data_IF_695005054865
#
_entry.id   IF_695005054865
#
_cell.length_a   1.000
_cell.length_b   1.000
_cell.length_c   1.000
_cell.angle_alpha   90.00
_cell.angle_beta   90.00
_cell.angle_gamma   90.00
#
_symmetry.space_group_name_H-M   'P 1'
#
loop_
_entity.id
_entity.type
_entity.pdbx_description
1 polymer ?
#
# COMPACT_ATOMS: atom_id res chain seq x y z
N UNK A 1 32.69 -12.18 -40.57
CA UNK A 1 32.24 -11.54 -39.90
C UNK A 1 31.86 -12.39 -38.45
N UNK A 2 30.94 -13.37 -38.58
CA UNK A 2 30.94 -14.13 -36.95
C UNK A 2 31.97 -14.10 -35.69
N UNK A 3 33.28 -14.44 -36.75
CA UNK A 3 34.29 -14.53 -35.52
C UNK A 3 34.84 -13.11 -35.07
N UNK A 4 34.56 -11.76 -36.23
CA UNK A 4 35.45 -10.57 -35.86
C UNK A 4 34.17 -9.58 -34.76
N UNK A 5 32.83 -10.35 -34.93
CA UNK A 5 31.89 -9.73 -33.73
C UNK A 5 32.14 -10.42 -32.58
N UNK A 6 32.69 -11.96 -32.10
CA UNK A 6 32.83 -12.66 -31.22
C UNK A 6 34.29 -11.87 -30.60
N UNK A 7 35.44 -11.84 -31.63
CA UNK A 7 36.20 -10.54 -31.35
C UNK A 7 36.17 -9.33 -30.27
N UNK A 8 35.27 -8.63 -31.03
CA UNK A 8 34.55 -7.54 -30.62
C UNK A 8 34.29 -7.36 -29.21
N UNK A 9 33.09 -8.52 -29.01
CA UNK A 9 32.22 -8.87 -27.91
C UNK A 9 33.58 -9.40 -26.51
N UNK A 10 34.54 -10.40 -26.90
CA UNK A 10 35.49 -10.94 -25.88
C UNK A 10 36.57 -9.45 -25.48
N UNK A 11 36.93 -8.50 -26.21
CA UNK A 11 37.39 -6.99 -26.38
C UNK A 11 36.85 -6.69 -25.00
N UNK A 12 34.90 -6.14 -25.25
CA UNK A 12 34.67 -5.89 -24.37
C UNK A 12 34.40 -6.29 -22.93
N UNK A 13 34.27 -7.58 -23.20
CA UNK A 13 34.13 -8.31 -21.71
C UNK A 13 35.76 -8.07 -21.14
N UNK A 14 36.37 -8.46 -21.67
CA UNK A 14 38.18 -8.16 -21.09
C UNK A 14 37.96 -6.37 -20.64
N UNK A 15 37.64 -5.70 -21.01
CA UNK A 15 37.97 -4.37 -20.71
C UNK A 15 37.01 -3.81 -19.72
N UNK A 16 35.34 -4.17 -19.46
CA UNK A 16 34.37 -4.14 -18.64
C UNK A 16 35.11 -5.22 -17.58
N UNK A 17 35.43 -6.43 -17.27
CA UNK A 17 36.40 -7.36 -16.40
C UNK A 17 37.41 -6.96 -15.20
N UNK A 18 38.54 -5.81 -15.99
CA UNK A 18 39.38 -5.43 -15.93
C UNK A 18 39.52 -3.68 -15.66
N UNK A 19 38.57 -3.15 -16.37
CA UNK A 19 38.59 -1.29 -15.93
C UNK A 19 37.12 -1.47 -15.04
N UNK A 20 37.04 -0.51 -13.54
CA UNK A 20 36.14 -0.49 -12.85
C UNK A 20 35.75 1.48 -13.03
N UNK A 21 36.84 1.89 -13.26
CA UNK A 21 36.87 3.05 -13.53
C UNK A 21 35.74 3.68 -14.48
N UNK A 22 34.50 3.87 -14.27
CA UNK A 22 33.45 4.38 -15.26
C UNK A 22 33.61 5.44 -16.21
N UNK A 23 33.88 6.07 -15.22
CA UNK A 23 34.38 7.68 -15.69
C UNK A 23 35.44 7.77 -16.86
N UNK A 24 36.62 6.92 -16.79
CA UNK A 24 37.90 6.80 -17.64
C UNK A 24 37.19 5.93 -18.74
N UNK A 25 36.52 5.12 -18.54
CA UNK A 25 35.78 4.25 -18.89
C UNK A 25 34.99 4.91 -20.42
N UNK A 26 34.17 5.76 -19.88
CA UNK A 26 33.13 6.24 -20.63
C UNK A 26 34.07 7.59 -21.53
N UNK A 27 34.72 8.41 -20.87
CA UNK A 27 35.40 9.79 -21.71
C UNK A 27 36.29 8.76 -22.66
N UNK A 28 36.84 7.70 -22.83
CA UNK A 28 37.36 7.12 -24.14
C UNK A 28 36.47 7.25 -25.28
N UNK A 29 36.57 8.37 -25.81
CA UNK A 29 35.86 9.10 -27.09
C UNK A 29 35.42 7.93 -28.20
N UNK A 30 35.86 6.59 -28.78
CA UNK A 30 35.70 5.20 -29.65
C UNK A 30 34.87 4.54 -29.07
N UNK A 31 34.79 4.89 -27.19
CA UNK A 31 34.25 3.46 -26.72
C UNK A 31 32.58 3.21 -26.64
N UNK A 32 31.90 4.57 -26.63
CA UNK A 32 29.94 4.67 -26.97
C UNK A 32 29.92 3.90 -28.85
N UNK A 33 30.87 4.49 -29.93
CA UNK A 33 31.25 4.22 -31.04
C UNK A 33 31.13 2.99 -31.23
N UNK A 34 31.92 2.45 -30.60
CA UNK A 34 32.59 1.38 -30.54
C UNK A 34 30.84 0.16 -30.29
N UNK A 35 30.06 0.13 -29.41
CA UNK A 35 29.00 -0.11 -29.05
C UNK A 35 28.00 -0.43 -30.46
N UNK A 36 28.21 1.34 -31.27
CA UNK A 36 27.44 0.86 -32.43
C UNK A 36 27.80 0.41 -33.38
N UNK A 37 28.96 -0.17 -33.74
CA UNK A 37 29.70 -1.30 -34.30
C UNK A 37 29.00 -2.43 -34.91
N UNK A 38 28.44 -2.97 -33.12
CA UNK A 38 27.20 -3.94 -33.20
C UNK A 38 26.18 -3.93 -33.90
N UNK A 39 25.74 -4.28 -35.54
CA UNK A 39 24.84 -3.99 -36.32
C UNK A 39 23.72 -5.22 -36.31
N UNK A 40 23.91 -5.84 -35.02
CA UNK A 40 23.22 -6.86 -34.56
C UNK A 40 22.58 -6.42 -33.53
N UNK A 41 21.00 -6.15 -33.23
CA UNK A 41 20.59 -5.91 -31.95
C UNK A 41 20.22 -6.40 -31.03
N UNK A 42 20.56 -7.88 -31.41
CA UNK A 42 20.52 -8.62 -30.18
C UNK A 42 21.73 -8.79 -29.18
N UNK A 43 23.02 -8.86 -30.13
CA UNK A 43 24.40 -8.64 -29.92
C UNK A 43 25.03 -7.40 -29.22
N UNK A 44 24.14 -6.26 -29.79
CA UNK A 44 24.73 -4.93 -28.81
C UNK A 44 23.75 -4.74 -27.26
N UNK A 45 22.56 -5.21 -27.57
CA UNK A 45 21.86 -5.32 -26.26
C UNK A 45 22.64 -6.30 -24.97
N UNK A 46 22.85 -7.47 -25.56
CA UNK A 46 23.91 -8.53 -24.53
C UNK A 46 24.91 -7.54 -24.10
N UNK A 47 25.38 -7.01 -25.07
CA UNK A 47 27.07 -6.30 -24.48
C UNK A 47 26.82 -5.39 -23.55
N UNK A 48 25.66 -4.59 -23.68
CA UNK A 48 24.87 -3.25 -22.83
C UNK A 48 24.62 -4.24 -21.75
N UNK A 49 23.56 -4.97 -21.42
CA UNK A 49 23.44 -5.82 -20.42
C UNK A 49 24.69 -6.26 -19.68
N UNK A 50 25.71 -6.98 -20.00
CA UNK A 50 27.30 -6.82 -19.64
C UNK A 50 27.56 -5.86 -19.07
N UNK A 51 27.72 -4.19 -20.11
CA UNK A 51 28.14 -3.06 -19.27
C UNK A 51 27.48 -2.65 -17.88
N UNK A 52 26.49 -2.95 -17.82
CA UNK A 52 25.17 -2.59 -16.61
C UNK A 52 25.37 -3.43 -15.82
N UNK A 53 25.49 -4.75 -16.34
CA UNK A 53 25.92 -5.67 -14.68
C UNK A 53 27.03 -5.46 -14.07
N UNK A 54 28.26 -4.92 -15.00
CA UNK A 54 29.19 -4.66 -14.10
C UNK A 54 29.31 -3.29 -13.27
N UNK A 55 28.88 -2.50 -13.94
CA UNK A 55 28.55 -1.12 -12.98
C UNK A 55 27.67 -1.01 -12.27
N UNK A 56 26.90 -2.11 -11.89
CA UNK A 56 26.27 -2.32 -10.84
C UNK A 56 26.66 -2.86 -9.90
N UNK A 57 27.75 -4.47 -10.12
CA UNK A 57 28.61 -5.10 -9.65
C UNK A 57 29.85 -3.88 -8.75
N UNK A 58 30.64 -3.38 -9.45
CA UNK A 58 31.79 -2.66 -9.11
C UNK A 58 31.66 -1.25 -8.29
N UNK A 59 30.57 -0.09 -9.16
CA UNK A 59 30.26 0.48 -8.56
C UNK A 59 29.84 0.97 -7.34
N UNK A 60 30.62 1.69 -6.09
CA UNK A 60 30.29 1.42 -4.85
C UNK A 60 29.11 2.51 -4.34
N UNK A 61 29.85 3.96 -5.21
CA UNK A 61 29.39 5.37 -4.27
C UNK A 61 28.27 5.74 -5.67
N UNK A 62 27.38 6.58 -5.20
CA UNK A 62 26.32 7.34 -6.28
C UNK A 62 27.17 7.99 -6.68
N UNK A 63 26.75 8.41 -8.01
CA UNK A 63 27.44 9.32 -9.05
C UNK A 63 26.12 10.61 -9.67
N UNK A 64 27.34 11.23 -9.93
CA UNK A 64 26.35 12.65 -10.74
C UNK A 64 27.30 13.42 -11.66
N UNK A 65 27.95 12.46 -12.16
CA UNK A 65 28.92 12.26 -13.41
C UNK A 65 28.59 12.35 -14.45
N UNK A 66 28.42 13.50 -15.39
CA UNK A 66 27.72 13.68 -16.69
C UNK A 66 28.24 12.80 -17.44
N UNK A 67 29.18 12.63 -17.92
CA UNK A 67 30.01 11.65 -18.92
C UNK A 67 29.42 10.30 -18.22
N UNK A 68 29.66 9.65 -17.03
CA UNK A 68 28.70 8.26 -16.94
C UNK A 68 26.93 8.35 -17.11
N UNK A 69 26.55 9.67 -16.59
CA UNK A 69 25.09 9.60 -16.20
C UNK A 69 24.54 9.55 -18.44
N UNK A 70 25.17 10.93 -19.01
CA UNK A 70 24.78 10.38 -20.36
C UNK A 70 25.37 9.38 -21.25
N UNK A 71 26.63 8.77 -20.90
CA UNK A 71 26.49 6.89 -21.44
C UNK A 71 26.07 5.97 -20.95
N UNK A 72 25.46 6.22 -19.34
CA UNK A 72 24.96 4.91 -19.11
C UNK A 72 23.05 5.39 -19.66
N UNK A 73 22.52 6.10 -19.68
CA UNK A 73 21.69 6.73 -20.51
C UNK A 73 21.62 6.28 -21.49
N UNK A 74 22.65 6.28 -22.58
CA UNK A 74 22.49 5.77 -23.64
C UNK A 74 22.44 4.48 -24.01
N UNK A 75 23.27 3.56 -23.22
CA UNK A 75 23.17 2.26 -22.76
C UNK A 75 22.14 1.55 -22.43
N UNK A 76 21.36 2.17 -21.22
CA UNK A 76 19.30 1.75 -20.69
C UNK A 76 18.95 2.57 -21.50
N UNK A 77 19.32 3.34 -22.51
CA UNK A 77 18.09 3.29 -23.90
C UNK A 77 18.14 2.78 -24.74
N UNK A 78 19.35 2.38 -25.13
CA UNK A 78 19.49 0.87 -25.95
C UNK A 78 18.78 -0.74 -25.86
N UNK A 79 18.79 -0.64 -24.33
CA UNK A 79 18.25 -1.33 -23.62
C UNK A 79 17.01 -1.57 -23.85
N UNK A 80 16.49 -0.56 -23.53
CA UNK A 80 14.80 -0.49 -23.36
C UNK A 80 14.14 -0.60 -25.07
N UNK A 81 14.70 -0.09 -25.70
CA UNK A 81 13.77 0.49 -27.01
C UNK A 81 14.38 -0.93 -28.05
N UNK A 82 14.79 -2.08 -27.19
CA UNK A 82 15.02 -3.52 -27.70
C UNK A 82 13.39 -4.43 -27.26
N UNK A 83 12.92 -3.45 -26.19
CA UNK A 83 11.61 -4.16 -25.62
C UNK A 83 10.85 -4.16 -27.14
N UNK A 84 10.08 -5.40 -27.42
CA UNK A 84 8.87 -4.79 -28.09
C UNK A 84 7.47 -6.32 -27.70
N UNK A 85 6.40 -6.55 -28.32
CA UNK A 85 5.78 -7.04 -28.00
C UNK A 85 6.01 -8.51 -28.08
N UNK A 86 7.05 -8.98 -28.52
CA UNK A 86 7.12 -10.27 -28.44
C UNK A 86 8.50 -10.54 -27.28
N UNK A 87 9.06 -9.70 -26.77
CA UNK A 87 9.66 -9.52 -25.44
C UNK A 87 9.04 -10.46 -24.19
N UNK A 88 10.00 -11.49 -23.63
CA UNK A 88 9.43 -12.35 -22.80
C UNK A 88 9.20 -11.61 -21.35
N UNK A 89 8.33 -11.78 -20.65
CA UNK A 89 7.99 -11.07 -18.90
C UNK A 89 9.42 -10.99 -18.46
N UNK A 90 10.48 -12.41 -18.37
CA UNK A 90 11.31 -12.17 -17.97
C UNK A 90 12.07 -11.68 -18.13
N UNK A 91 12.42 -11.29 -20.05
CA UNK A 91 13.30 -10.45 -19.88
C UNK A 91 13.13 -9.47 -20.24
N UNK A 92 12.02 -8.89 -19.67
CA UNK A 92 11.90 -7.44 -19.39
C UNK A 92 12.27 -7.21 -18.57
N UNK A 93 11.79 -8.38 -16.64
CA UNK A 93 11.83 -8.25 -15.62
C UNK A 93 13.71 -8.16 -15.44
N UNK A 94 14.51 -8.68 -16.58
CA UNK A 94 15.71 -8.47 -16.44
C UNK A 94 16.51 -7.53 -16.71
N UNK A 95 15.62 -6.63 -17.48
CA UNK A 95 16.23 -5.10 -18.60
C UNK A 95 15.48 -4.46 -17.57
N UNK A 96 14.75 -3.98 -16.97
CA UNK A 96 14.28 -3.30 -15.70
C UNK A 96 15.15 -3.60 -14.72
N UNK A 97 15.81 -4.65 -14.10
CA UNK A 97 15.97 -4.29 -12.90
C UNK A 97 17.90 -3.75 -13.17
N UNK A 98 18.38 -4.43 -14.24
CA UNK A 98 19.28 -3.57 -14.51
C UNK A 98 19.20 -1.73 -14.59
N UNK A 99 18.51 -1.54 -15.38
CA UNK A 99 17.94 0.10 -15.58
C UNK A 99 17.54 0.55 -14.15
N UNK A 100 16.70 -0.32 -13.43
CA UNK A 100 16.65 0.28 -11.91
C UNK A 100 18.07 0.10 -11.20
N UNK A 101 19.08 -1.09 -11.22
CA UNK A 101 20.40 -0.58 -10.38
C UNK A 101 20.71 1.04 -10.78
N UNK A 102 20.71 1.11 -12.68
CA UNK A 102 21.28 2.47 -12.75
C UNK A 102 20.80 3.76 -11.67
N UNK A 103 19.55 3.58 -12.05
CA UNK A 103 18.71 5.08 -11.18
C UNK A 103 18.83 4.73 -9.54
N UNK A 104 19.19 3.41 -9.00
CA UNK A 104 19.47 3.94 -7.96
C UNK A 104 20.71 4.38 -7.44
N UNK A 105 21.90 4.05 -8.44
CA UNK A 105 23.50 4.96 -8.35
C UNK A 105 23.42 6.30 -8.50
N UNK A 106 22.19 6.69 -9.51
CA UNK A 106 22.13 8.50 -9.53
C UNK A 106 21.69 9.61 -8.41
N UNK A 107 22.82 10.08 -7.98
CA UNK A 107 22.62 11.19 -6.79
C UNK A 107 23.07 12.23 -6.85
N UNK A 108 22.43 13.17 -6.92
CA UNK A 108 22.29 14.94 -6.95
C UNK A 108 23.00 15.63 -5.84
N UNK A 109 22.81 14.48 -4.49
CA UNK A 109 22.59 14.61 -3.24
C UNK A 109 21.70 15.79 -2.63
N UNK A 110 21.71 17.02 -2.44
CA UNK A 110 20.79 18.24 -1.88
C UNK A 110 20.17 19.34 -2.94
N UNK A 111 21.06 18.56 -4.36
CA UNK A 111 20.06 19.35 -5.68
C UNK A 111 19.11 18.66 -5.94
N UNK A 112 17.93 18.69 -4.82
CA UNK A 112 16.60 18.13 -5.33
C UNK A 112 15.72 18.58 -6.82
N UNK A 113 15.82 19.56 -7.27
CA UNK A 113 15.39 19.63 -8.64
C UNK A 113 16.19 18.76 -9.66
N UNK A 114 17.30 19.34 -9.44
CA UNK A 114 18.30 18.60 -10.99
C UNK A 114 17.81 16.74 -10.54
N UNK A 115 17.79 16.38 -9.23
CA UNK A 115 17.48 15.05 -8.68
C UNK A 115 15.50 14.20 -10.18
N UNK A 116 15.06 15.26 -9.30
CA UNK A 116 13.63 15.33 -9.73
C UNK A 116 13.32 15.38 -11.40
N UNK A 117 14.50 16.39 -12.04
CA UNK A 117 14.47 16.26 -13.35
C UNK A 117 14.68 15.09 -14.17
N UNK A 118 16.15 14.43 -13.76
CA UNK A 118 16.40 13.36 -13.83
C UNK A 118 15.22 11.89 -14.32
N UNK A 119 14.64 12.10 -12.73
CA UNK A 119 12.98 11.59 -12.89
C UNK A 119 11.71 11.54 -14.23
N UNK A 120 12.15 12.58 -14.06
CA UNK A 120 10.87 13.17 -15.11
C UNK A 120 11.99 12.58 -16.62
N UNK A 121 12.87 12.72 -17.12
CA UNK A 121 13.06 12.24 -18.20
C UNK A 121 13.43 11.15 -18.04
N UNK A 122 13.97 10.16 -17.15
CA UNK A 122 13.89 8.46 -17.08
C UNK A 122 12.23 7.57 -16.84
N UNK A 123 11.45 8.40 -16.51
CA UNK A 123 9.79 8.33 -17.15
C UNK A 123 9.67 8.61 -18.17
N UNK A 124 10.19 9.68 -19.15
CA UNK A 124 10.03 9.69 -20.38
C UNK A 124 10.45 8.81 -21.35
N UNK A 125 11.61 8.37 -20.91
CA UNK A 125 12.37 7.43 -21.80
C UNK A 125 12.36 5.98 -21.81
N UNK A 126 12.03 5.23 -20.39
CA UNK A 126 11.30 3.92 -19.92
C UNK A 126 10.18 3.84 -19.55
N UNK A 127 8.93 4.22 -20.60
CA UNK A 127 7.81 4.54 -20.33
C UNK A 127 7.10 2.92 -20.62
N UNK A 128 7.51 2.05 -21.15
CA UNK A 128 7.23 0.92 -21.29
C UNK A 128 7.74 -0.35 -20.68
N UNK A 129 8.48 0.39 -19.74
CA UNK A 129 9.03 -0.74 -18.52
C UNK A 129 8.48 -0.18 -17.13
N UNK A 130 7.50 -1.13 -16.81
CA UNK A 130 6.43 -0.67 -15.91
C UNK A 130 7.65 -1.32 -13.97
N UNK A 131 8.13 -2.32 -13.94
CA UNK A 131 8.95 -2.26 -13.03
C UNK A 131 9.90 -0.81 -12.89
N UNK A 132 10.69 -0.11 -13.82
CA UNK A 132 10.97 1.09 -13.75
C UNK A 132 10.23 2.28 -13.32
N UNK A 133 8.71 2.26 -14.09
CA UNK A 133 8.10 3.20 -13.44
C UNK A 133 7.54 3.05 -12.08
N UNK A 134 7.19 2.18 -11.53
CA UNK A 134 7.11 1.66 -9.85
C UNK A 134 8.63 2.30 -9.30
N UNK A 135 9.58 2.24 -9.62
CA UNK A 135 11.08 2.35 -8.63
C UNK A 135 11.13 3.75 -9.09
N UNK A 136 10.76 4.60 -10.29
CA UNK A 136 10.72 6.13 -10.34
C UNK A 136 9.78 6.72 -8.70
N UNK A 137 8.49 6.02 -9.18
CA UNK A 137 7.31 6.31 -7.77
C UNK A 137 7.78 6.75 -6.63
N UNK A 138 8.61 5.34 -6.72
CA UNK A 138 9.35 4.71 -5.12
C UNK A 138 9.94 6.12 -4.73
N UNK A 139 11.23 6.13 -6.01
CA UNK A 139 12.46 7.26 -5.69
C UNK A 139 11.79 8.40 -5.45
N UNK A 140 10.54 8.86 -6.41
CA UNK A 140 10.42 10.05 -6.08
C UNK A 140 9.67 10.79 -4.81
N UNK A 141 9.08 9.37 -4.35
CA UNK A 141 8.21 9.77 -2.95
C UNK A 141 9.50 9.92 -2.12
N UNK A 142 10.88 8.97 -2.05
CA UNK A 142 11.72 9.37 -1.35
C UNK A 142 12.65 10.41 -0.81
N UNK A 143 12.32 10.93 -2.36
CA UNK A 143 13.03 12.43 -2.64
C UNK A 143 12.42 13.74 -1.98
N UNK A 144 10.78 13.14 -1.64
CA UNK A 144 10.10 14.45 -0.78
C UNK A 144 10.02 13.95 0.37
N UNK A 145 10.40 12.46 0.93
CA UNK A 145 10.43 12.94 2.02
C UNK A 145 12.02 12.84 2.92
N UNK A 146 13.25 12.75 1.89
CA UNK A 146 14.31 13.35 2.17
C UNK A 146 14.18 15.19 2.00
N UNK A 147 13.33 15.70 1.29
CA UNK A 147 13.08 17.15 1.20
C UNK A 147 12.43 17.74 2.84
N UNK A 148 11.36 16.81 3.15
CA UNK A 148 10.96 16.90 4.77
C UNK A 148 11.56 17.11 5.54
N UNK A 149 13.04 15.39 5.76
CA UNK A 149 14.07 15.63 7.32
C UNK A 149 14.76 16.65 6.56
N UNK A 150 15.14 17.25 5.97
CA UNK A 150 16.08 18.21 5.58
C UNK A 150 15.32 19.56 5.96
N UNK A 151 14.38 19.68 5.82
CA UNK A 151 12.95 20.93 6.47
C UNK A 151 12.81 21.04 7.77
N UNK A 152 13.04 19.40 8.57
CA UNK A 152 12.24 19.38 9.47
C UNK A 152 10.70 19.39 9.76
N UNK A 153 10.06 19.12 8.70
CA UNK A 153 8.68 19.27 7.89
C UNK A 153 8.30 20.77 7.75
N UNK A 154 9.32 21.86 8.28
CA UNK A 154 9.28 23.14 7.87
C UNK A 154 9.36 23.72 6.48
N UNK A 155 8.19 23.34 5.65
CA UNK A 155 8.59 23.73 4.17
C UNK A 155 8.54 25.11 4.03
N UNK A 156 9.34 26.20 3.53
CA UNK A 156 8.96 27.54 2.73
C UNK A 156 8.30 27.21 1.66
N UNK A 157 8.04 28.04 1.02
CA UNK A 157 6.90 28.30 -0.27
C UNK A 157 7.85 27.82 -1.61
N UNK A 158 8.81 27.74 -1.64
CA UNK A 158 9.85 26.84 -2.56
C UNK A 158 9.59 25.25 -2.16
N UNK A 159 9.97 24.77 -0.92
CA UNK A 159 9.95 23.72 -1.09
C UNK A 159 8.88 22.77 -0.44
N UNK A 160 7.95 23.64 -0.32
CA UNK A 160 6.24 23.24 -0.44
C UNK A 160 6.31 22.84 -1.82
N UNK A 161 6.27 23.86 -2.57
CA UNK A 161 5.85 23.83 -4.45
C UNK A 161 6.60 22.52 -4.78
N UNK A 162 7.82 22.60 -4.68
CA UNK A 162 9.18 21.49 -4.74
C UNK A 162 8.06 19.90 -4.79
N UNK A 163 7.74 19.73 -3.78
CA UNK A 163 7.11 18.29 -2.74
C UNK A 163 5.58 18.26 -3.96
N UNK A 164 4.97 19.18 -3.93
CA UNK A 164 3.99 19.48 -4.73
C UNK A 164 4.12 19.05 -5.85
N UNK A 165 5.07 19.30 -6.56
CA UNK A 165 5.70 18.80 -8.19
C UNK A 165 5.85 17.23 -7.93
N UNK A 166 6.86 16.62 -6.82
CA UNK A 166 6.99 15.23 -7.29
C UNK A 166 5.53 14.39 -6.87
N UNK A 167 4.56 14.82 -5.91
CA UNK A 167 3.38 14.69 -5.83
C UNK A 167 2.71 14.28 -7.05
N UNK A 168 2.93 15.26 -7.94
CA UNK A 168 2.29 15.48 -9.49
C UNK A 168 2.52 14.48 -10.04
N UNK A 169 4.11 14.65 -9.76
CA UNK A 169 4.93 13.52 -10.77
C UNK A 169 4.24 11.61 -10.76
N UNK A 170 4.24 11.72 -9.29
CA UNK A 170 3.42 10.33 -8.67
C UNK A 170 2.17 9.98 -8.95
N UNK A 171 1.52 11.12 -8.92
CA UNK A 171 -0.13 10.69 -9.22
C UNK A 171 -0.30 10.80 -11.08
N UNK A 172 0.34 11.43 -12.10
CA UNK A 172 0.14 10.92 -12.91
C UNK A 172 0.81 9.98 -13.85
N UNK A 173 1.62 9.00 -12.88
CA UNK A 173 2.58 8.34 -13.52
C UNK A 173 1.46 6.58 -13.16
N UNK A 174 1.51 7.07 -11.99
CA UNK A 174 0.22 5.40 -11.16
C UNK A 174 -0.72 5.19 -12.11
N UNK A 175 -1.35 5.82 -13.10
CA UNK A 175 -2.29 5.32 -13.99
C UNK A 175 -1.91 4.78 -15.19
N UNK A 176 -0.70 4.82 -15.40
CA UNK A 176 0.07 4.35 -16.59
C UNK A 176 0.56 2.74 -16.11
N UNK A 177 0.22 2.28 -14.97
CA UNK A 177 0.46 0.90 -14.44
C UNK A 177 -0.67 -0.09 -15.23
N UNK A 178 -0.20 -1.20 -15.26
CA UNK A 178 -2.08 -2.27 -15.42
C UNK A 178 -2.31 -2.75 -14.51
N UNK A 179 -1.26 -3.12 -13.50
CA UNK A 179 -1.24 -4.05 -12.34
C UNK A 179 -2.40 -2.93 -11.11
N UNK A 180 -3.38 -3.65 -10.82
CA UNK A 180 -4.35 -2.55 -10.22
C UNK A 180 -4.12 -2.57 -8.68
N UNK A 181 -3.43 -3.85 -8.51
CA UNK A 181 -2.74 -3.92 -6.53
C UNK A 181 -1.48 -2.89 -6.50
N UNK A 182 -0.80 -2.99 -7.54
CA UNK A 182 0.32 -2.18 -7.60
C UNK A 182 0.01 -0.37 -8.00
N UNK A 183 -1.34 -0.31 -8.52
CA UNK A 183 -1.71 1.09 -8.40
C UNK A 183 -2.41 1.52 -7.05
N UNK A 184 -2.98 0.50 -6.66
CA UNK A 184 -3.97 0.60 -5.18
C UNK A 184 -2.40 1.00 -4.42
N UNK A 185 -1.56 0.57 -4.06
CA UNK A 185 -0.59 0.60 -2.84
C UNK A 185 0.33 1.39 -3.47
N UNK A 186 0.80 2.14 -4.97
CA UNK A 186 1.00 3.22 -5.13
C UNK A 186 0.74 4.85 -4.69
N UNK A 187 -1.00 4.67 -4.58
CA UNK A 187 -1.51 5.57 -4.13
C UNK A 187 -1.79 5.70 -2.84
N UNK A 188 -2.28 4.92 -2.28
CA UNK A 188 -2.40 4.39 -0.70
C UNK A 188 -0.51 5.20 -0.30
N UNK A 189 0.41 4.76 -0.52
CA UNK A 189 1.80 5.26 0.01
C UNK A 189 2.14 6.44 -0.23
N UNK A 190 1.98 6.86 -1.65
CA UNK A 190 2.28 8.44 -2.18
C UNK A 190 1.33 9.27 -1.52
N UNK A 191 0.09 9.01 -0.86
CA UNK A 191 -1.05 9.77 -0.27
C UNK A 191 -0.51 9.93 1.06
N UNK A 192 0.25 9.03 1.73
CA UNK A 192 0.74 8.69 3.09
C UNK A 192 1.62 9.78 3.06
N UNK A 193 2.41 10.00 1.88
CA UNK A 193 4.10 10.96 1.48
C UNK A 193 3.23 12.22 1.67
N UNK A 194 2.29 12.05 0.69
CA UNK A 194 1.84 13.73 0.31
C UNK A 194 1.15 14.27 1.76
N UNK A 195 0.24 13.53 2.47
CA UNK A 195 -0.31 13.66 3.83
C UNK A 195 1.17 14.34 5.09
N UNK A 196 2.14 13.25 4.97
CA UNK A 196 3.36 13.36 5.68
C UNK A 196 4.22 15.15 5.32
N UNK A 197 3.84 15.58 4.38
CA UNK A 197 4.32 17.14 3.85
C UNK A 197 3.38 18.14 4.36
N UNK A 198 2.25 17.81 4.18
CA UNK A 198 1.47 18.97 4.67
C UNK A 198 0.17 19.13 3.07
N UNK A 199 0.74 17.94 2.14
CA UNK A 199 0.34 18.45 1.00
C UNK A 199 -1.59 17.70 1.23
N UNK A 200 -2.53 18.38 2.08
CA UNK A 200 -4.00 17.91 2.39
C UNK A 200 -4.38 17.50 1.11
N UNK A 201 -4.53 18.42 0.30
CA UNK A 201 -5.41 18.39 -1.14
C UNK A 201 -4.90 17.52 -2.56
N UNK A 202 -3.63 17.04 -2.28
CA UNK A 202 -3.10 16.29 -3.23
C UNK A 202 -3.15 14.99 -2.49
N UNK A 203 -3.00 15.14 -1.00
CA UNK A 203 -3.45 13.42 -0.48
C UNK A 203 -5.05 12.66 -0.26
N UNK A 204 -5.36 13.72 -0.49
CA UNK A 204 -6.78 13.40 -0.57
C UNK A 204 -7.52 12.97 -2.18
N UNK A 205 -6.79 13.67 -3.06
CA UNK A 205 -6.95 12.87 -4.49
C UNK A 205 -6.32 11.51 -4.53
N UNK A 206 -5.29 11.65 -3.94
CA UNK A 206 -4.77 9.86 -3.92
C UNK A 206 -5.54 9.32 -3.22
N UNK A 207 -6.16 9.25 -1.67
CA UNK A 207 -7.08 8.40 -1.08
C UNK A 207 -8.06 8.23 -2.48
N UNK A 208 -8.65 9.73 -2.87
CA UNK A 208 -9.92 9.16 -3.51
C UNK A 208 -9.56 8.17 -4.98
N UNK A 209 -8.49 8.49 -5.30
CA UNK A 209 -8.21 7.82 -7.08
C UNK A 209 -8.19 6.08 -6.07
N UNK A 210 -7.62 5.72 -5.31
CA UNK A 210 -7.55 4.11 -4.72
C UNK A 210 -9.06 4.14 -4.01
N UNK A 211 -9.98 5.08 -3.47
CA UNK A 211 -11.34 4.83 -3.47
C UNK A 211 -11.75 4.35 -4.75
N UNK A 212 -11.75 4.92 -5.55
CA UNK A 212 -12.44 4.87 -6.94
C UNK A 212 -12.06 3.39 -7.77
N UNK A 213 -10.48 3.20 -7.57
CA UNK A 213 -9.97 2.00 -8.19
C UNK A 213 -10.59 0.62 -7.22
N UNK A 214 -11.12 0.67 -5.73
CA UNK A 214 -11.44 -0.28 -5.47
C UNK A 214 -12.32 -1.63 -6.14
N UNK A 215 -13.49 -1.05 -7.07
CA UNK A 215 -14.49 -2.00 -7.47
C UNK A 215 -13.73 -2.26 -9.01
N UNK A 216 -12.71 -2.08 -9.54
CA UNK A 216 -11.94 -2.57 -10.25
C UNK A 216 -11.11 -3.54 -9.84
N UNK A 217 -10.65 -4.01 -8.78
CA UNK A 217 -10.07 -5.27 -8.61
C UNK A 217 -10.76 -6.32 -9.22
N UNK A 218 -10.06 -7.28 -9.61
CA UNK A 218 -10.37 -8.55 -10.21
C UNK A 218 -10.54 -9.51 -9.32
N UNK A 219 -11.31 -10.74 -9.11
CA UNK A 219 -11.82 -11.58 -8.33
C UNK A 219 -10.35 -12.35 -8.18
N UNK A 220 -9.66 -12.49 -9.28
CA UNK A 220 -8.51 -13.78 -9.82
C UNK A 220 -7.61 -12.80 -10.15
N UNK A 221 -5.88 -13.14 -9.45
CA UNK A 221 -4.74 -12.51 -10.00
C UNK A 221 -3.87 -13.66 -9.81
N UNK A 222 -3.03 -13.05 -11.35
CA UNK A 222 -1.83 -14.21 -11.41
C UNK A 222 -0.38 -13.69 -10.32
N UNK A 223 -0.43 -14.76 -9.26
CA UNK A 223 0.76 -14.38 -8.39
C UNK A 223 1.84 -15.52 -8.73
N UNK A 224 2.95 -15.10 -9.25
CA UNK A 224 4.31 -16.08 -9.39
C UNK A 224 3.56 -17.43 -10.57
N UNK A 225 2.62 -17.01 -11.24
CA UNK A 225 2.22 -17.75 -12.04
C UNK A 225 0.88 -18.87 -12.08
N UNK A 226 0.28 -18.08 -10.27
CA UNK A 226 -0.64 -18.70 -10.36
C UNK A 226 -1.64 -18.26 -10.04
N UNK A 227 -3.24 -18.49 -10.12
CA UNK A 227 -4.12 -17.73 -10.15
C UNK A 227 -4.83 -18.11 -8.65
N UNK A 228 -5.02 -16.68 -7.96
CA UNK A 228 -4.88 -16.80 -6.58
C UNK A 228 -6.44 -15.94 -6.68
N UNK A 229 -7.18 -15.99 -5.45
CA UNK A 229 -8.33 -15.18 -4.76
C UNK A 229 -7.92 -13.75 -4.19
N UNK A 230 -7.92 -12.86 -5.21
CA UNK A 230 -7.78 -11.16 -4.98
C UNK A 230 -8.05 -10.85 -3.33
N UNK A 231 -9.16 -11.55 -2.89
CA UNK A 231 -9.72 -10.92 -1.60
C UNK A 231 -8.98 -10.77 -0.15
N UNK A 232 -8.20 -11.96 -0.51
CA UNK A 232 -6.89 -11.57 0.94
C UNK A 232 -5.97 -10.46 0.44
N UNK A 233 -5.56 -10.28 -0.39
CA UNK A 233 -5.07 -9.00 -0.92
C UNK A 233 -5.25 -7.34 -0.76
N UNK A 234 -6.85 -7.71 -1.13
CA UNK A 234 -7.81 -6.41 -0.80
C UNK A 234 -7.82 -6.15 0.06
N UNK A 235 -8.39 -7.34 1.19
CA UNK A 235 -8.65 -7.09 2.75
C UNK A 235 -7.09 -6.66 3.59
N UNK A 236 -6.09 -7.19 2.96
CA UNK A 236 -4.55 -6.33 3.80
C UNK A 236 -4.68 -5.19 2.90
N UNK A 237 -4.76 -4.12 2.22
CA UNK A 237 -4.98 -3.38 1.43
C UNK A 237 -6.01 -2.41 2.42
N UNK A 238 -6.91 -3.14 2.28
CA UNK A 238 -7.98 -2.14 3.02
C UNK A 238 -7.59 -1.90 4.15
N UNK A 239 -6.84 -2.74 4.66
CA UNK A 239 -6.74 -2.82 6.38
C UNK A 239 -5.80 -1.54 6.73
N UNK A 240 -4.10 -1.11 5.75
CA UNK A 240 -3.49 -0.44 5.60
C UNK A 240 -4.15 1.31 5.18
N UNK A 241 -5.26 0.74 4.76
CA UNK A 241 -6.27 2.20 4.35
C UNK A 241 -6.94 2.80 5.68
N UNK A 242 -7.72 1.92 5.97
CA UNK A 242 -8.60 2.51 7.08
C UNK A 242 -6.94 2.65 8.50
N UNK A 243 -6.14 2.41 8.26
CA UNK A 243 -5.33 2.83 9.71
C UNK A 243 -5.12 4.30 9.34
N UNK A 244 -4.39 4.53 7.75
CA UNK A 244 -4.23 5.44 7.11
C UNK A 244 -5.15 6.71 7.37
N UNK A 245 -6.66 6.16 7.02
CA UNK A 245 -8.20 7.06 7.26
C UNK A 245 -7.95 7.87 8.55
N UNK A 246 -7.73 6.93 10.10
CA UNK A 246 -7.66 7.79 11.31
C UNK A 246 -7.06 8.90 11.29
N UNK A 247 -5.92 8.66 10.82
CA UNK A 247 -4.94 10.21 10.71
C UNK A 247 -5.35 11.24 9.99
N UNK A 248 -5.90 11.07 8.62
CA UNK A 248 -6.89 11.78 7.53
C UNK A 248 -7.62 12.76 8.38
N UNK A 249 -7.04 14.35 7.92
CA UNK A 249 -8.71 15.16 8.60
C UNK A 249 -9.50 15.16 7.64
N UNK A 250 -10.53 15.45 7.96
CA UNK A 250 -11.81 15.17 6.86
C UNK A 250 -11.92 16.83 6.29
N UNK A 251 -12.58 16.48 4.62
CA UNK A 251 -12.54 17.55 4.31
C UNK A 251 -13.68 19.18 4.65
N UNK A 252 -13.01 19.70 4.36
CA UNK A 252 -14.09 21.11 5.40
C UNK A 252 -15.66 21.15 4.74
N UNK A 253 -15.39 20.75 3.12
CA UNK A 253 -16.52 20.78 1.98
C UNK A 253 -17.34 19.75 2.14
N UNK A 254 -16.88 18.64 2.73
CA UNK A 254 -17.22 17.11 1.58
C UNK A 254 -18.04 16.46 2.90
N UNK A 255 -18.44 17.01 4.12
CA UNK A 255 -18.76 16.75 5.15
C UNK A 255 -18.13 15.41 6.03
N UNK A 256 -18.11 15.31 7.31
CA UNK A 256 -17.58 14.05 8.15
C UNK A 256 -17.81 13.05 7.71
N UNK A 257 -16.23 11.98 8.03
CA UNK A 257 -16.12 10.69 7.18
C UNK A 257 -16.20 11.02 5.76
N UNK A 258 -15.92 11.56 4.99
CA UNK A 258 -16.20 11.47 3.66
C UNK A 258 -15.46 10.30 2.81
N UNK A 259 -14.53 10.14 3.28
CA UNK A 259 -13.41 9.19 2.09
C UNK A 259 -14.13 7.58 2.96
N UNK A 260 -14.02 7.40 4.75
CA UNK A 260 -14.95 6.67 4.82
C UNK A 260 -16.08 5.86 4.18
N UNK A 261 -16.90 6.95 4.32
CA UNK A 261 -18.33 6.39 3.57
C UNK A 261 -17.81 6.31 2.11
N UNK A 262 -17.28 7.00 1.30
CA UNK A 262 -17.18 6.67 0.15
C UNK A 262 -16.02 5.39 -0.08
N UNK A 263 -15.36 4.59 0.75
CA UNK A 263 -14.54 3.81 0.85
C UNK A 263 -15.86 2.30 1.39
N UNK A 264 -16.90 2.71 2.42
CA UNK A 264 -17.81 2.04 2.59
C UNK A 264 -18.68 1.45 1.05
N UNK A 265 -19.10 2.59 0.85
CA UNK A 265 -20.53 1.95 -0.74
C UNK A 265 -19.34 1.79 -1.84
N UNK A 266 -18.39 1.70 -2.14
CA UNK A 266 -17.45 0.65 -2.47
C UNK A 266 -17.09 -0.27 -2.26
N UNK A 267 -16.95 -1.24 -1.39
CA UNK A 267 -16.73 -1.98 -0.55
C UNK A 267 -18.24 -3.03 -0.44
N UNK A 268 -19.51 -2.24 0.09
CA UNK A 268 -20.69 -2.61 -0.26
C UNK A 268 -21.20 -3.11 -1.51
N UNK A 269 -20.99 -2.69 -2.63
CA UNK A 269 -20.87 -2.74 -4.13
C UNK A 269 -20.24 -3.84 -4.40
N UNK A 270 -18.71 -3.99 -4.21
CA UNK A 270 -18.26 -5.10 -4.84
C UNK A 270 -18.54 -6.51 -4.07
N UNK A 271 -18.15 -7.55 -5.32
CA UNK A 271 -18.56 -8.63 -5.43
C UNK A 271 -17.93 -9.72 -5.05
N UNK A 272 -17.85 -9.70 -3.42
CA UNK A 272 -17.25 -10.88 -2.98
C UNK A 272 -17.51 -12.57 -3.17
N UNK A 273 -16.63 -13.30 -2.73
CA UNK A 273 -17.01 -14.78 -3.51
C UNK A 273 -17.94 -15.26 -2.08
N UNK A 274 -18.78 -16.16 -2.09
CA UNK A 274 -19.87 -16.42 -1.86
C UNK A 274 -19.85 -17.37 -0.64
N UNK A 275 -18.43 -18.17 -0.70
CA UNK A 275 -18.01 -18.80 0.68
C UNK A 275 -16.93 -18.05 0.93
N UNK A 276 -16.77 -16.78 1.20
CA UNK A 276 -15.52 -15.86 1.64
C UNK A 276 -16.03 -15.10 2.79
N UNK A 277 -15.78 -15.25 4.10
CA UNK A 277 -16.02 -14.29 5.08
C UNK A 277 -15.01 -12.46 5.36
N UNK A 278 -14.98 -12.52 4.11
CA UNK A 278 -13.78 -11.36 4.43
C UNK A 278 -14.11 -10.33 4.08
N UNK A 279 -15.29 -10.32 3.61
CA UNK A 279 -16.63 -8.73 3.61
C UNK A 279 -16.71 -8.90 5.36
N UNK A 280 -16.97 -9.64 6.07
CA UNK A 280 -17.22 -9.53 7.44
C UNK A 280 -16.47 -8.99 7.93
N UNK A 281 -14.84 -9.07 8.10
CA UNK A 281 -13.65 -9.12 8.17
C UNK A 281 -13.19 -7.72 8.27
N UNK A 282 -13.87 -7.10 7.29
CA UNK A 282 -13.95 -5.87 6.49
C UNK A 282 -14.62 -4.65 7.40
N UNK A 283 -15.55 -5.14 7.35
CA UNK A 283 -16.77 -4.35 7.88
C UNK A 283 -16.52 -4.14 9.74
N UNK A 284 -16.04 -5.72 9.88
CA UNK A 284 -15.44 -5.83 11.76
C UNK A 284 -14.22 -4.66 12.17
N UNK A 285 -12.88 -4.67 10.89
CA UNK A 285 -11.33 -3.59 10.69
C UNK A 285 -12.62 -2.02 10.59
N UNK A 286 -13.77 -1.88 9.52
CA UNK A 286 -14.58 -0.49 10.10
C UNK A 286 -14.68 -0.43 11.17
N UNK A 287 -15.54 -1.00 11.81
CA UNK A 287 -15.57 -0.70 13.48
C UNK A 287 -14.41 -0.19 13.91
N UNK A 288 -13.48 -1.02 14.08
CA UNK A 288 -12.09 -0.72 14.69
C UNK A 288 -11.85 0.31 14.51
N UNK A 289 -11.79 0.74 13.52
CA UNK A 289 -11.71 2.29 13.07
C UNK A 289 -12.40 3.20 13.55
N UNK A 290 -13.65 2.68 13.36
CA UNK A 290 -15.04 3.94 14.01
C UNK A 290 -14.82 3.95 15.23
N UNK A 291 -14.35 3.06 15.96
CA UNK A 291 -13.90 2.93 17.72
C UNK A 291 -12.48 3.92 17.67
N UNK A 292 -11.76 3.77 16.96
CA UNK A 292 -10.48 4.82 17.35
C UNK A 292 -10.90 5.82 17.10
N UNK A 293 -11.95 6.36 15.79
CA UNK A 293 -12.41 7.49 15.79
C UNK A 293 -12.86 8.14 16.59
N UNK A 294 -13.72 7.20 17.86
CA UNK A 294 -14.42 8.27 18.67
C UNK A 294 -13.60 8.75 20.05
N UNK A 295 -11.85 8.38 20.27
CA UNK A 295 -11.42 8.86 21.44
C UNK A 295 -10.97 10.27 21.01
N UNK A 296 -10.76 10.90 22.61
CA UNK A 296 -10.42 11.97 22.03
C UNK A 296 -8.86 12.49 21.83
N UNK A 297 -8.10 11.41 21.90
CA UNK A 297 -7.01 11.57 21.43
C UNK A 297 -6.38 10.66 20.34
N UNK A 298 -6.02 10.16 19.31
CA UNK A 298 -5.48 8.89 18.70
C UNK A 298 -4.31 8.51 19.12
N UNK A 299 -3.99 7.16 18.91
CA UNK A 299 -3.12 6.51 18.96
C UNK A 299 -1.63 6.86 18.50
N UNK A 300 -1.80 7.41 17.38
CA UNK A 300 -0.78 7.93 16.39
C UNK A 300 -0.82 9.02 15.52
N UNK A 301 -0.13 9.56 15.23
CA UNK A 301 -0.59 11.30 14.66
C UNK A 301 0.72 11.29 13.35
N UNK A 302 0.26 12.40 12.43
CA UNK A 302 1.24 12.53 11.42
C UNK A 302 1.71 14.12 12.43
N UNK A 303 3.12 14.11 11.92
CA UNK A 303 3.73 15.17 12.79
C UNK A 303 3.18 16.28 11.70
N UNK A 304 2.71 17.50 12.22
CA UNK A 304 1.82 18.75 11.69
C UNK A 304 0.96 18.50 10.96
N UNK A 305 0.22 17.53 10.83
CA UNK A 305 -1.64 17.44 10.54
C UNK A 305 -2.43 17.26 11.83
N UNK A 306 -3.65 17.85 11.78
CA UNK A 306 -4.40 18.12 12.48
C UNK A 306 -5.07 17.14 11.73
N UNK A 307 -5.34 15.84 13.11
CA UNK A 307 -6.38 14.78 12.70
C UNK A 307 -7.91 14.97 12.85
N UNK A 308 -8.42 13.83 12.99
CA UNK A 308 -10.55 14.43 13.22
C UNK A 308 -10.62 14.52 14.64
N UNK A 309 -9.60 14.01 15.50
CA UNK A 309 -9.55 14.02 16.86
C UNK A 309 -8.88 15.12 17.57
N UNK A 310 -8.10 16.04 16.90
CA UNK A 310 -7.94 17.57 17.05
C UNK A 310 -8.99 18.94 16.50
N UNK A 311 -9.70 17.87 15.47
CA UNK A 311 -10.93 19.34 14.41
C UNK A 311 -12.19 18.39 15.62
N UNK A 312 -12.38 17.48 15.82
CA UNK A 312 -13.69 17.41 16.32
C UNK A 312 -13.60 17.12 18.10
N UNK A 313 -12.16 16.18 18.33
CA UNK A 313 -12.67 16.50 20.13
C UNK A 313 -13.43 15.78 20.93
N UNK A 314 -13.90 15.02 20.20
CA UNK A 314 -15.64 13.89 21.31
C UNK A 314 -16.72 15.03 20.91
N UNK A 315 -16.74 15.98 19.87
CA UNK A 315 -17.81 17.07 19.35
C UNK A 315 -19.12 15.49 19.04
N UNK A 316 -20.34 15.65 20.09
CA UNK A 316 -21.82 15.01 20.17
C UNK A 316 -22.01 14.55 18.62
N UNK A 317 -22.02 15.97 17.76
CA UNK A 317 -22.75 15.43 16.38
C UNK A 317 -21.55 14.76 15.51
N UNK A 318 -20.10 14.60 15.71
CA UNK A 318 -19.44 13.74 14.94
C UNK A 318 -19.48 12.54 15.54
N UNK A 319 -19.48 12.51 16.77
CA UNK A 319 -20.11 11.04 17.48
C UNK A 319 -21.51 10.56 17.37
N UNK A 320 -22.23 11.03 16.91
CA UNK A 320 -23.71 10.92 16.62
C UNK A 320 -23.27 10.11 14.74
N UNK A 321 -22.70 10.89 14.29
CA UNK A 321 -22.47 10.30 12.85
C UNK A 321 -21.85 9.01 12.63
N UNK A 322 -20.84 8.70 13.50
CA UNK A 322 -19.62 7.73 13.45
C UNK A 322 -20.73 6.49 13.99
N UNK A 323 -21.72 6.64 15.23
CA UNK A 323 -22.45 5.80 16.22
C UNK A 323 -23.84 5.52 14.53
N UNK A 324 -24.34 6.55 14.11
CA UNK A 324 -24.99 6.01 12.84
C UNK A 324 -24.02 5.36 11.98
N UNK A 325 -22.69 5.30 11.49
CA UNK A 325 -22.54 4.58 10.55
C UNK A 325 -22.05 3.29 10.85
N UNK A 326 -21.73 3.07 12.52
CA UNK A 326 -21.91 1.92 13.07
C UNK A 326 -22.75 1.07 12.98
N UNK A 327 -23.85 1.79 13.49
CA UNK A 327 -25.18 0.96 13.25
C UNK A 327 -25.37 -0.19 11.93
N UNK A 328 -24.92 0.84 11.12
CA UNK A 328 -25.39 0.58 9.63
C UNK A 328 -24.50 -0.98 9.17
N UNK A 329 -22.77 -0.43 9.88
CA UNK A 329 -21.81 -1.93 9.75
C UNK A 329 -22.65 -3.13 10.12
N UNK A 330 -22.81 -2.89 11.96
CA UNK A 330 -23.82 -4.00 12.38
C UNK A 330 -24.36 -4.41 11.98
N UNK A 331 -25.53 -3.66 11.57
CA UNK A 331 -26.81 -4.32 10.19
C UNK A 331 -26.04 -5.69 9.46
N UNK A 332 -25.37 -4.85 8.46
CA UNK A 332 -24.91 -5.74 7.49
C UNK A 332 -23.92 -6.74 8.14
N UNK A 333 -23.60 -7.25 9.16
CA UNK A 333 -22.74 -8.25 10.06
C UNK A 333 -24.11 -9.15 10.54
N UNK A 334 -24.88 -8.59 11.09
CA UNK A 334 -25.71 -9.39 11.25
C UNK A 334 -26.74 -9.85 10.39
N UNK A 335 -26.70 -9.49 9.49
CA UNK A 335 -27.65 -10.06 8.18
C UNK A 335 -26.91 -10.91 7.39
N UNK A 336 -25.81 -10.67 7.11
CA UNK A 336 -24.98 -11.96 6.92
C UNK A 336 -24.63 -13.01 7.75
N UNK A 337 -24.44 -12.92 9.11
CA UNK A 337 -24.91 -13.77 10.09
C UNK A 337 -26.30 -14.82 9.75
N UNK A 338 -27.29 -13.99 9.28
CA UNK A 338 -28.56 -14.65 9.64
C UNK A 338 -28.87 -15.38 8.29
N UNK A 339 -27.74 -15.13 6.98
CA UNK A 339 -27.56 -15.65 5.43
C UNK A 339 -27.06 -17.16 5.70
N UNK A 340 -25.80 -16.88 6.81
CA UNK A 340 -25.08 -18.65 7.35
C UNK A 340 -26.08 -19.58 8.15
N UNK A 341 -26.88 -18.62 8.83
CA UNK A 341 -28.08 -19.62 9.56
C UNK A 341 -28.92 -20.20 8.88
N UNK A 342 -29.17 -19.57 7.75
CA UNK A 342 -30.44 -19.66 6.97
C UNK A 342 -29.88 -21.19 5.73
N UNK A 343 -28.94 -20.77 5.28
CA UNK A 343 -27.81 -21.78 4.74
C UNK A 343 -27.40 -23.28 5.61
N UNK A 344 -27.71 -23.05 6.30
CA UNK A 344 -26.65 -24.61 7.48
C UNK A 344 -25.59 -24.37 7.82
N UNK A 345 -24.68 -23.12 7.46
CA UNK A 345 -23.24 -22.89 7.35
C UNK A 345 -23.19 -22.73 8.65
N UNK A 346 -23.40 -23.40 9.79
CA UNK A 346 -23.61 -23.73 11.07
C UNK A 346 -22.23 -23.09 11.76
N UNK A 347 -21.09 -23.65 11.39
CA UNK A 347 -19.80 -23.59 11.53
C UNK A 347 -19.05 -22.14 11.42
N UNK A 348 -19.32 -21.85 10.20
CA UNK A 348 -19.10 -20.57 10.20
C UNK A 348 -19.90 -19.63 10.82
N UNK A 349 -20.87 -19.26 10.84
CA UNK A 349 -21.97 -18.69 11.75
C UNK A 349 -21.82 -18.44 12.86
N UNK A 350 -20.97 -19.94 13.81
CA UNK A 350 -20.54 -19.60 15.13
C UNK A 350 -19.29 -19.09 15.01
N UNK A 351 -18.42 -19.12 14.61
CA UNK A 351 -17.13 -18.98 14.08
C UNK A 351 -16.61 -17.11 13.86
N UNK A 352 -17.74 -16.65 13.53
CA UNK A 352 -17.60 -15.58 12.99
C UNK A 352 -18.90 -14.38 13.96
N UNK A 353 -19.40 -15.24 14.85
CA UNK A 353 -20.66 -14.44 15.94
C UNK A 353 -19.76 -14.23 17.36
N UNK A 354 -18.36 -15.61 17.59
CA UNK A 354 -17.64 -15.51 18.38
C UNK A 354 -16.45 -14.28 18.42
N UNK A 355 -16.21 -14.39 16.99
CA UNK A 355 -15.31 -13.25 16.59
C UNK A 355 -15.99 -11.39 16.26
N UNK A 356 -17.25 -11.50 16.26
CA UNK A 356 -17.65 -10.72 16.28
C UNK A 356 -17.91 -9.85 17.83
N UNK A 357 -18.57 -10.98 18.59
CA UNK A 357 -18.19 -10.70 19.97
C UNK A 357 -17.04 -10.65 20.47
N UNK A 358 -16.00 -10.93 20.22
CA UNK A 358 -14.89 -10.64 20.98
C UNK A 358 -14.00 -9.10 20.50
N UNK A 359 -14.99 -8.53 19.12
CA UNK A 359 -14.41 -7.48 18.56
C UNK A 359 -15.08 -6.38 19.50
N UNK A 360 -16.68 -6.45 19.73
CA UNK A 360 -17.91 -5.71 20.69
C UNK A 360 -17.10 -5.63 22.33
N UNK A 361 -16.66 -6.79 22.26
CA UNK A 361 -15.90 -6.76 24.00
C UNK A 361 -14.89 -5.79 23.88
N UNK A 362 -14.02 -5.07 22.96
CA UNK A 362 -12.92 -4.59 22.85
C UNK A 362 -13.39 -3.37 23.11
N UNK A 363 -13.94 -3.14 21.84
CA UNK A 363 -14.28 -1.88 21.08
C UNK A 363 -15.77 -0.93 21.28
N UNK A 364 -16.75 -1.62 21.97
CA UNK A 364 -17.75 -1.35 22.17
C UNK A 364 -18.19 -0.78 23.35
N UNK A 365 -18.91 0.09 23.91
CA UNK A 365 -19.26 0.43 25.09
C UNK A 365 -20.44 -0.52 25.75
N UNK A 366 -20.11 -1.49 26.28
CA UNK A 366 -21.00 -2.10 27.10
C UNK A 366 -22.14 -2.01 27.93
N UNK A 367 -21.80 -0.41 28.35
CA UNK A 367 -22.81 -0.24 29.71
C UNK A 367 -24.42 0.29 28.29
N UNK A 368 -24.06 0.48 27.17
CA UNK A 368 -25.26 0.47 26.25
C UNK A 368 -25.88 -0.67 26.18
N UNK A 369 -27.35 -0.54 26.72
CA UNK A 369 -27.92 -2.14 27.38
C UNK A 369 -28.23 -2.74 25.42
N UNK A 370 -28.10 -1.69 24.76
CA UNK A 370 -28.91 -2.69 23.20
C UNK A 370 -27.62 -3.38 23.05
N UNK A 371 -25.95 -2.79 23.03
CA UNK A 371 -25.20 -3.34 22.69
C UNK A 371 -24.66 -4.99 24.06
N UNK A 372 -24.75 -4.68 24.89
CA UNK A 372 -25.02 -5.44 26.22
C UNK A 372 -25.87 -6.74 25.85
N UNK A 373 -27.02 -6.54 25.11
CA UNK A 373 -27.75 -7.59 25.15
C UNK A 373 -27.54 -8.23 23.46
N UNK A 374 -26.99 -7.47 22.55
CA UNK A 374 -26.36 -7.93 21.20
C UNK A 374 -25.03 -8.66 21.68
N UNK A 375 -24.45 -8.78 22.48
CA UNK A 375 -22.93 -9.45 23.24
C UNK A 375 -23.93 -10.55 24.04
N UNK A 376 -24.46 -10.99 24.46
CA UNK A 376 -25.21 -12.18 25.38
C UNK A 376 -25.82 -13.09 24.04
N UNK A 377 -26.33 -12.11 22.76
CA UNK A 377 -27.03 -13.01 21.86
C UNK A 377 -25.76 -13.86 20.97
N UNK A 378 -24.95 -12.62 20.56
CA UNK A 378 -23.47 -12.94 19.73
C UNK A 378 -23.13 -14.47 20.48
N UNK A 379 -22.35 -14.32 21.46
CA UNK A 379 -22.19 -15.19 22.91
C UNK A 379 -23.33 -16.72 22.59
N UNK A 380 -24.44 -16.35 22.90
CA UNK A 380 -25.26 -17.89 22.66
C UNK A 380 -25.44 -17.96 21.57
N UNK A 381 -25.41 -17.33 20.12
CA UNK A 381 -24.94 -17.96 19.00
C UNK A 381 -24.03 -18.75 18.58
N UNK A 382 -22.62 -18.42 19.22
CA UNK A 382 -21.64 -18.95 18.94
C UNK A 382 -21.77 -20.07 19.25
N UNK A 383 -22.31 -20.62 20.59
CA UNK A 383 -22.43 -21.80 21.25
C UNK A 383 -23.38 -22.72 20.80
N UNK A 384 -24.41 -22.07 20.71
CA UNK A 384 -25.82 -23.08 20.04
C UNK A 384 -25.83 -24.43 19.55
N UNK A 385 -24.78 -24.48 18.49
CA UNK A 385 -24.67 -25.70 17.86
C UNK A 385 -23.12 -26.29 18.20
N UNK A 386 -22.23 -25.71 19.22
CA UNK A 386 -21.28 -26.49 19.89
C UNK A 386 -19.68 -26.10 18.79
N UNK A 387 -19.98 -25.47 17.95
CA UNK A 387 -18.62 -25.24 16.84
C UNK A 387 -18.04 -24.65 17.22
N UNK A 388 -18.48 -23.27 18.37
CA UNK A 388 -17.15 -22.30 18.63
C UNK A 388 -16.26 -22.81 19.43
N UNK A 389 -14.69 -22.67 19.06
CA UNK A 389 -13.62 -22.49 20.37
C UNK A 389 -13.87 -22.61 21.63
N UNK A 390 -14.27 -23.18 21.87
CA UNK A 390 -14.48 -23.62 23.86
C UNK A 390 -12.94 -23.35 24.57
N UNK A 391 -11.62 -23.29 24.07
CA UNK A 391 -10.50 -22.70 24.19
C UNK A 391 -10.53 -20.94 24.14
N UNK A 392 -11.04 -20.63 23.23
CA UNK A 392 -11.14 -18.81 23.59
C UNK A 392 -12.12 -18.70 24.24
N UNK A 393 -13.75 -19.33 23.84
CA UNK A 393 -14.83 -19.13 25.36
C UNK A 393 -14.03 -19.05 26.72
N UNK A 394 -13.31 -20.00 27.12
CA UNK A 394 -12.92 -20.20 28.66
C UNK A 394 -12.28 -19.17 28.97
N UNK A 395 -11.18 -18.54 27.97
CA UNK A 395 -10.22 -17.58 28.04
C UNK A 395 -10.77 -16.05 27.85
N UNK A 396 -11.67 -15.79 27.23
CA UNK A 396 -12.39 -14.69 26.85
C UNK A 396 -13.47 -14.32 28.33
N UNK A 397 -13.99 -15.34 29.12
CA UNK A 397 -14.74 -15.67 29.89
C UNK A 397 -14.09 -14.98 31.27
N UNK A 398 -13.10 -15.95 31.21
CA UNK A 398 -11.90 -15.29 32.27
C UNK A 398 -11.07 -13.84 32.14
N UNK A 399 -10.95 -13.31 30.85
CA UNK A 399 -10.39 -11.74 30.38
C UNK A 399 -12.11 -10.90 31.01
N UNK A 400 -13.04 -11.56 30.71
CA UNK A 400 -14.24 -10.34 31.61
C UNK A 400 -14.48 -10.07 32.75
N UNK A 401 -14.18 -11.73 33.48
CA UNK A 401 -14.09 -11.30 35.08
C UNK A 401 -13.01 -11.32 35.86
N UNK A 402 -12.05 -10.85 34.93
CA UNK A 402 -10.75 -9.95 35.75
C UNK A 402 -11.08 -8.75 35.49
N UNK A 403 -11.49 -8.24 34.09
CA UNK A 403 -11.99 -6.69 33.89
C UNK A 403 -12.73 -6.46 34.92
N UNK A 404 -13.45 -7.06 34.92
CA UNK A 404 -14.58 -6.80 35.95
C UNK A 404 -14.35 -6.70 37.49
N UNK A 405 -13.09 -6.95 37.74
CA UNK A 405 -12.67 -6.39 39.00
C UNK A 405 -12.05 -4.78 39.16
N UNK A 406 -11.84 -4.14 38.24
CA UNK A 406 -11.75 -2.84 37.95
C UNK A 406 -13.02 -2.33 38.42
N UNK A 407 -12.92 -1.35 39.30
CA UNK A 407 -14.10 -0.39 39.72
C UNK A 407 -14.73 0.61 38.71
N UNK A 408 -14.16 0.71 37.88
CA UNK A 408 -14.61 1.21 36.46
C UNK A 408 -15.63 0.45 35.47
N UNK A 409 -15.06 -0.88 35.31
CA UNK A 409 -15.42 -1.76 34.84
C UNK A 409 -16.92 -2.41 35.36
N UNK A 410 -17.95 -1.97 36.35
CA UNK A 410 -19.21 -3.17 37.01
C UNK A 410 -19.42 -3.49 36.18
N UNK A 411 -20.10 -3.14 35.10
CA UNK A 411 -20.53 -3.41 33.84
C UNK A 411 -20.39 -5.04 33.31
N UNK A 412 -19.12 -5.12 33.60
CA UNK A 412 -18.74 -6.39 32.94
C UNK A 412 -19.36 -7.30 34.18
N UNK A 413 -19.47 -7.40 35.39
CA UNK A 413 -20.05 -8.34 36.54
C UNK A 413 -21.29 -8.97 35.86
N UNK A 414 -21.86 -8.16 35.32
CA UNK A 414 -23.43 -8.41 35.25
C UNK A 414 -23.04 -8.92 33.59
N UNK A 415 -22.77 -8.66 32.65
CA UNK A 415 -22.72 -9.50 31.47
C UNK A 415 -21.47 -11.15 31.94
N UNK A 416 -20.74 -10.70 32.70
CA UNK A 416 -19.75 -12.40 33.14
C UNK A 416 -21.34 -13.29 33.55
N UNK A 417 -22.09 -12.78 34.03
CA UNK A 417 -23.18 -13.68 34.62
C UNK A 417 -23.70 -14.44 33.59
N UNK A 418 -25.04 -13.27 32.82
CA UNK A 418 -24.69 -13.76 31.12
C UNK A 418 -24.35 -14.67 30.48
N UNK A 419 -23.10 -14.73 30.51
CA UNK A 419 -22.32 -16.05 29.47
C UNK A 419 -22.18 -17.16 30.08
N UNK A 420 -23.04 -17.97 30.37
CA UNK A 420 -22.79 -19.15 30.94
C UNK A 420 -21.80 -20.03 29.87
N UNK A 421 -21.43 -20.86 29.44
CA UNK A 421 -20.56 -21.65 29.03
C UNK A 421 -21.45 -22.82 28.93
N UNK A 422 -22.24 -23.51 27.22
CA UNK A 422 -22.60 -24.68 27.31
C UNK A 422 -21.95 -25.86 27.89
N UNK A 423 -22.07 -26.77 28.19
CA UNK A 423 -21.42 -28.31 28.08
C UNK A 423 -22.04 -28.81 26.90
N UNK A 424 -20.98 -29.43 26.49
CA UNK A 424 -20.80 -29.98 25.24
C UNK A 424 -21.98 -30.97 25.16
N UNK A 425 -23.17 -31.29 24.80
CA UNK A 425 -23.50 -32.64 24.70
C UNK A 425 -23.64 -33.07 23.19
#
# INVERSE_FOLDING_TARGET
>A
LKRIIAGLQTIIQKVITYIYDFALLFSVEKFLPFLDMFQKESVRVEVCKCIMESFIKHQQESTKDPVILNALLHICKTMHDSVNALTLEDEKRTLAALINGFIKMVSFGRDFEQQLSFYVEARSMFCNLEPVLVQLIHSVNQLAMETRRVMKGNHSRKTAAFVRACVAFCFITIPSLSSIFTRLNLYLHSGQVALANQCLSQADAFFKAAVSLVPEVPKMISVDGKMRPSDAFLLEFLCNFFSTLLVVPDHPEQGVLFLVRGLLNVIQDYTWEDNSDDKVRIYTNVLHLLSAMTQEAFIYHVDKVDSNDTLYGGDSKFLAEINKLSETVVSQILDHLKTLGKEETLKRQSQLALYFFNTILAHGDLRNNRLNQLSVNLWNLAQKHGFADTKTMVKTLEYIKRRSKQPEMSHFTDLALRLPLQSRT
#
